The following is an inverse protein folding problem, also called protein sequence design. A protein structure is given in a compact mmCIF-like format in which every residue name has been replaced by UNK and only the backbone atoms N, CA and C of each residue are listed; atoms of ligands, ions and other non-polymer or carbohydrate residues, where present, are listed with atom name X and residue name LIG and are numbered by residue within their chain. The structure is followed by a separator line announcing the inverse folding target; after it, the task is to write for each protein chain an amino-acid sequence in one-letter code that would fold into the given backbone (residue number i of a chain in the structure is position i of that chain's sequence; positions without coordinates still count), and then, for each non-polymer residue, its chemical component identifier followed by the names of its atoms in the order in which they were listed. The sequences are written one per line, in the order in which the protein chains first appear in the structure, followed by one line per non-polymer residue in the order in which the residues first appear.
data_IF_894010320987
#
_entry.id   IF_894010320987
#
_cell.length_a   1.000
_cell.length_b   1.000
_cell.length_c   1.000
_cell.angle_alpha   90.00
_cell.angle_beta   90.00
_cell.angle_gamma   90.00
#
_symmetry.space_group_name_H-M   'P 1'
#
loop_
_entity.id
_entity.type
_entity.pdbx_description
1 polymer ?
#
# COMPACT_ATOMS: atom_id res chain seq x y z
N UNK A 1 10.75 74.69 -26.63
CA UNK A 1 9.09 73.82 -26.43
C UNK A 1 9.30 73.40 -24.68
N UNK A 2 8.85 73.70 -23.88
CA UNK A 2 8.93 72.89 -22.13
C UNK A 2 7.30 72.58 -22.54
N UNK A 3 7.49 70.78 -22.94
CA UNK A 3 6.23 70.36 -23.05
C UNK A 3 5.71 70.32 -21.25
N UNK A 4 4.80 70.94 -20.95
CA UNK A 4 3.95 70.47 -19.64
C UNK A 4 3.06 69.65 -19.35
N UNK A 5 3.95 68.55 -19.38
CA UNK A 5 2.97 67.09 -19.22
C UNK A 5 2.17 67.42 -18.32
N UNK A 6 1.20 67.41 -18.39
CA UNK A 6 -0.32 67.62 -17.90
C UNK A 6 -0.15 66.34 -16.29
N UNK A 7 0.20 67.03 -15.50
CA UNK A 7 0.03 65.84 -14.13
C UNK A 7 -0.98 65.38 -13.70
N UNK A 8 -2.52 66.37 -13.85
CA UNK A 8 -3.28 65.07 -13.99
C UNK A 8 -3.58 64.03 -15.03
N UNK A 9 -3.00 63.86 -15.94
CA UNK A 9 -3.44 62.65 -16.80
C UNK A 9 -1.97 61.62 -16.67
N UNK A 10 -0.80 62.15 -15.84
CA UNK A 10 -0.41 60.92 -15.31
C UNK A 10 -0.89 60.68 -13.86
N UNK A 11 -1.69 61.65 -13.18
CA UNK A 11 -2.44 60.85 -12.12
C UNK A 11 -3.36 59.94 -12.53
N UNK A 12 -4.52 60.32 -13.02
CA UNK A 12 -5.26 59.34 -13.89
C UNK A 12 -4.96 58.18 -14.03
N UNK A 13 -3.71 58.16 -15.00
CA UNK A 13 -3.12 57.08 -15.52
C UNK A 13 -2.60 56.06 -14.35
N UNK A 14 -2.10 56.92 -13.39
CA UNK A 14 -1.28 56.03 -11.93
C UNK A 14 -2.79 55.17 -11.33
N UNK A 15 -3.88 55.98 -11.22
CA UNK A 15 -4.84 55.93 -10.73
C UNK A 15 -5.76 54.75 -11.33
N UNK A 16 -5.68 54.36 -12.91
CA UNK A 16 -6.18 53.39 -13.66
C UNK A 16 -5.33 52.32 -13.11
N UNK A 17 -3.90 52.10 -13.15
CA UNK A 17 -3.13 51.02 -13.18
C UNK A 17 -3.04 50.56 -11.59
N UNK A 18 -3.93 50.98 -11.09
CA UNK A 18 -4.00 50.22 -9.47
C UNK A 18 -5.52 49.79 -9.53
N UNK A 19 -6.41 49.50 -10.00
CA UNK A 19 -7.57 49.04 -10.44
C UNK A 19 -7.71 48.01 -10.90
N UNK A 20 -6.27 47.44 -12.08
CA UNK A 20 -5.99 46.68 -12.60
C UNK A 20 -5.37 45.24 -12.02
N UNK A 21 -5.48 45.60 -10.85
CA UNK A 21 -4.91 43.97 -10.34
C UNK A 21 -5.88 43.55 -9.14
N UNK A 22 -7.48 43.48 -9.15
CA UNK A 22 -8.34 42.86 -8.27
C UNK A 22 -7.47 41.48 -8.72
N UNK A 23 -7.04 40.91 -7.84
CA UNK A 23 -6.81 38.92 -7.18
C UNK A 23 -7.69 37.98 -7.69
N UNK A 24 -8.33 38.16 -9.11
CA UNK A 24 -9.35 37.02 -9.78
C UNK A 24 -8.62 35.75 -9.78
N UNK A 25 -7.26 35.48 -9.19
CA UNK A 25 -6.95 34.69 -8.70
C UNK A 25 -6.97 33.88 -7.23
N UNK A 26 -7.83 34.42 -6.27
CA UNK A 26 -8.45 34.17 -5.27
C UNK A 26 -9.60 33.61 -4.72
N UNK A 27 -10.59 33.69 -6.29
CA UNK A 27 -11.95 32.97 -6.17
C UNK A 27 -12.24 31.39 -6.58
N UNK A 28 -11.14 31.28 -7.28
CA UNK A 28 -11.37 29.67 -8.03
C UNK A 28 -11.22 28.67 -7.18
N UNK A 29 -10.72 28.81 -5.76
CA UNK A 29 -10.91 27.23 -5.33
C UNK A 29 -11.73 27.25 -4.18
N UNK A 30 -12.44 28.34 -3.79
CA UNK A 30 -13.12 28.82 -2.75
C UNK A 30 -14.43 27.81 -3.45
N UNK A 31 -14.86 27.18 -4.04
CA UNK A 31 -15.93 26.46 -4.90
C UNK A 31 -15.63 24.91 -4.89
N UNK A 32 -14.07 24.79 -4.82
CA UNK A 32 -13.90 23.16 -5.31
C UNK A 32 -14.72 22.29 -4.34
N UNK A 33 -15.48 21.59 -4.42
CA UNK A 33 -16.84 21.17 -3.86
C UNK A 33 -16.05 20.02 -3.23
N UNK A 34 -15.42 19.76 -2.05
CA UNK A 34 -14.33 19.30 -1.10
C UNK A 34 -15.46 17.37 -1.03
N UNK A 35 -14.33 16.44 -1.68
CA UNK A 35 -15.29 15.24 -1.00
C UNK A 35 -15.14 14.57 -0.20
N UNK A 36 -15.21 13.38 -0.02
CA UNK A 36 -15.04 12.67 0.89
C UNK A 36 -14.28 11.25 0.37
N UNK A 37 -13.69 10.49 1.54
CA UNK A 37 -12.93 9.00 0.77
C UNK A 37 -13.34 8.07 1.98
N UNK A 38 -13.68 6.37 1.10
CA UNK A 38 -14.00 5.44 2.17
C UNK A 38 -12.64 5.21 2.71
N UNK A 39 -12.51 4.93 4.20
CA UNK A 39 -11.48 4.56 5.16
C UNK A 39 -11.39 2.93 4.90
N UNK A 40 -10.70 2.26 4.77
CA UNK A 40 -10.83 0.55 4.73
C UNK A 40 -9.74 0.21 5.83
N UNK A 41 -10.14 -0.47 7.11
CA UNK A 41 -9.19 -0.44 8.11
C UNK A 41 -9.58 -2.41 8.64
N UNK A 42 -7.94 -3.13 8.78
CA UNK A 42 -8.68 -4.16 9.12
C UNK A 42 -8.73 -4.32 10.44
N UNK A 43 -9.75 -5.38 10.92
CA UNK A 43 -9.44 -5.23 12.29
C UNK A 43 -8.49 -5.99 13.31
N UNK A 44 -8.45 -5.93 14.31
CA UNK A 44 -6.47 -6.40 14.85
C UNK A 44 -6.80 -7.92 15.01
N UNK A 45 -7.59 -8.77 15.10
CA UNK A 45 -8.16 -10.23 15.10
C UNK A 45 -7.61 -10.68 13.73
N UNK A 46 -7.80 -10.35 12.45
CA UNK A 46 -7.88 -10.71 11.28
C UNK A 46 -6.51 -11.44 10.37
N UNK A 47 -6.40 -12.10 10.55
CA UNK A 47 -5.18 -12.34 9.46
C UNK A 47 -4.78 -11.55 8.40
N UNK A 48 -5.83 -11.26 7.86
CA UNK A 48 -5.28 -10.39 6.26
C UNK A 48 -5.12 -10.89 4.84
N UNK A 49 -5.36 -12.05 4.98
CA UNK A 49 -5.17 -13.28 4.08
C UNK A 49 -6.56 -14.18 4.00
N UNK A 50 -6.66 -15.00 3.05
CA UNK A 50 -7.81 -16.05 2.63
C UNK A 50 -6.55 -17.31 3.09
N UNK A 51 -7.22 -17.77 4.05
CA UNK A 51 -6.36 -19.00 4.66
C UNK A 51 -6.62 -20.51 3.11
N UNK A 52 -5.54 -20.78 2.59
CA UNK A 52 -5.76 -21.56 1.75
C UNK A 52 -5.54 -23.36 1.96
N UNK A 53 -4.94 -23.34 3.17
CA UNK A 53 -5.11 -24.88 4.35
C UNK A 53 -6.45 -24.87 4.49
N UNK A 54 -7.17 -23.95 4.92
CA UNK A 54 -8.07 -24.38 5.66
C UNK A 54 -9.19 -22.53 5.37
N UNK A 55 -9.73 -22.74 3.91
CA UNK A 55 -10.63 -21.59 3.75
C UNK A 55 -11.93 -21.30 4.37
N UNK A 56 -12.32 -22.65 5.23
CA UNK A 56 -13.38 -22.42 5.82
C UNK A 56 -13.37 -21.76 7.11
N UNK A 57 -12.26 -21.11 7.88
CA UNK A 57 -11.71 -20.70 8.76
C UNK A 57 -11.50 -19.03 8.44
N UNK A 58 -11.81 -18.66 6.77
CA UNK A 58 -11.54 -17.33 6.37
C UNK A 58 -12.27 -16.60 6.49
N UNK A 59 -11.96 -15.63 7.40
CA UNK A 59 -13.11 -14.43 7.41
C UNK A 59 -12.32 -13.15 7.19
N UNK A 60 -12.71 -12.10 5.97
CA UNK A 60 -12.24 -11.13 5.93
C UNK A 60 -13.24 -10.16 7.08
N UNK A 61 -12.62 -9.27 7.56
CA UNK A 61 -13.26 -8.45 8.76
C UNK A 61 -12.35 -7.18 9.08
N UNK A 62 -13.03 -5.83 8.49
CA UNK A 62 -13.10 -4.99 8.78
C UNK A 62 -13.72 -3.69 8.83
N UNK A 63 -13.15 -2.49 8.93
CA UNK A 63 -14.19 -1.04 9.46
C UNK A 63 -13.57 -0.44 8.34
N UNK A 64 -15.17 0.06 8.18
CA UNK A 64 -15.69 1.55 7.09
C UNK A 64 -15.85 2.55 7.58
N UNK A 65 -15.06 3.71 7.46
CA UNK A 65 -15.30 5.06 7.69
C UNK A 65 -15.43 6.16 6.90
N UNK A 66 -16.25 6.95 6.49
CA UNK A 66 -15.64 8.03 5.16
C UNK A 66 -14.72 8.83 6.11
N UNK A 67 -14.01 9.41 5.83
CA UNK A 67 -13.12 11.02 5.94
C UNK A 67 -12.88 11.78 4.86
N UNK A 68 -13.34 12.95 4.87
CA UNK A 68 -13.43 13.72 4.53
C UNK A 68 -14.42 15.24 4.90
N UNK A 69 -14.93 16.45 4.66
CA UNK A 69 -15.70 17.26 4.36
C UNK A 69 -16.95 17.09 4.46
N UNK A 70 -17.27 16.14 3.21
CA UNK A 70 -18.98 16.29 2.47
C UNK A 70 -19.40 15.22 3.50
N UNK A 71 -21.02 15.55 3.55
CA UNK A 71 -21.67 14.13 4.22
C UNK A 71 -21.59 13.08 3.24
N UNK A 72 -21.65 12.18 3.94
CA UNK A 72 -21.54 10.75 3.09
C UNK A 72 -23.00 10.34 3.19
N UNK A 73 -23.82 9.17 2.14
CA UNK A 73 -25.22 8.96 2.59
C UNK A 73 -24.78 7.53 3.00
N UNK A 74 -23.79 7.10 2.20
CA UNK A 74 -23.59 5.66 1.97
C UNK A 74 -22.37 5.30 1.44
N UNK A 75 -21.84 3.91 1.58
CA UNK A 75 -20.65 3.32 0.72
C UNK A 75 -21.17 2.22 0.37
N UNK A 76 -20.71 1.82 -1.00
CA UNK A 76 -21.20 0.57 -1.25
C UNK A 76 -19.47 -0.38 -1.55
N UNK A 77 -19.12 -1.09 -1.07
CA UNK A 77 -18.35 -2.24 -0.52
C UNK A 77 -18.35 -2.70 -1.93
N UNK A 78 -16.87 -2.54 -2.73
CA UNK A 78 -17.00 -3.44 -3.79
C UNK A 78 -15.68 -4.52 -3.43
N UNK A 79 -15.74 -5.68 -4.02
CA UNK A 79 -14.76 -6.53 -3.84
C UNK A 79 -14.31 -6.79 -5.29
N UNK A 80 -13.25 -6.70 -5.78
CA UNK A 80 -12.55 -7.25 -6.93
C UNK A 80 -11.76 -8.49 -6.31
N UNK A 81 -12.47 -9.54 -7.44
CA UNK A 81 -11.29 -10.55 -7.45
C UNK A 81 -10.50 -10.44 -8.68
N UNK A 82 -8.92 -11.10 -8.04
CA UNK A 82 -7.61 -11.09 -8.74
C UNK A 82 -7.33 -12.81 -9.28
N UNK A 83 -7.11 -12.97 -10.18
CA UNK A 83 -7.08 -14.52 -10.63
C UNK A 83 -4.94 -14.60 -10.85
N UNK A 84 -4.32 -14.66 -10.00
CA UNK A 84 -3.00 -14.72 -10.20
C UNK A 84 -2.40 -15.39 -11.78
N UNK A 85 -2.95 -16.43 -11.95
CA UNK A 85 -2.60 -17.08 -12.87
C UNK A 85 -3.18 -16.71 -14.32
N UNK A 86 -4.10 -16.28 -14.55
CA UNK A 86 -4.34 -16.15 -16.18
C UNK A 86 -4.43 -14.41 -16.21
N UNK A 87 -4.58 -13.47 -14.56
CA UNK A 87 -4.98 -11.91 -15.00
C UNK A 87 -5.97 -11.41 -14.86
N UNK A 88 -6.92 -12.13 -15.36
CA UNK A 88 -8.56 -12.02 -15.05
C UNK A 88 -9.01 -11.46 -13.29
N UNK A 89 -9.56 -10.41 -14.15
CA UNK A 89 -10.44 -9.55 -12.79
C UNK A 89 -11.99 -9.29 -12.64
N UNK A 90 -12.65 -9.31 -12.13
CA UNK A 90 -13.91 -9.03 -12.13
C UNK A 90 -14.60 -8.54 -10.66
N UNK A 91 -15.40 -7.81 -10.67
CA UNK A 91 -15.53 -6.68 -9.56
C UNK A 91 -17.11 -6.92 -8.85
N UNK A 92 -17.57 -7.01 -8.12
CA UNK A 92 -18.62 -7.27 -7.34
C UNK A 92 -19.04 -5.63 -6.61
N UNK A 93 -20.52 -5.33 -6.03
CA UNK A 93 -20.80 -5.25 -5.40
C UNK A 93 -21.24 -5.61 -4.00
N UNK A 94 -20.52 -5.86 -2.91
CA UNK A 94 -21.20 -6.56 -2.23
C UNK A 94 -21.81 -6.51 -0.75
N UNK A 95 -22.05 -5.38 -0.68
CA UNK A 95 -22.66 -4.32 0.81
C UNK A 95 -23.45 -3.66 0.44
N UNK A 96 -24.13 -2.43 0.76
CA UNK A 96 -24.38 -1.34 0.76
C UNK A 96 -24.14 -0.83 2.12
N UNK A 97 -22.96 0.31 3.15
CA UNK A 97 -22.97 0.59 4.14
C UNK A 97 -23.53 2.10 4.34
N UNK A 98 -24.67 2.12 5.24
CA UNK A 98 -25.89 3.29 5.28
C UNK A 98 -24.96 4.29 6.92
N UNK A 99 -24.50 3.30 7.64
CA UNK A 99 -23.90 3.87 9.22
C UNK A 99 -22.68 3.85 9.51
N UNK A 100 -21.67 4.92 10.30
CA UNK A 100 -20.71 4.89 10.24
C UNK A 100 -20.52 4.98 11.65
N UNK A 101 -19.03 4.73 12.17
CA UNK A 101 -18.02 3.81 11.57
C UNK A 101 -18.56 2.58 11.47
N UNK A 102 -18.48 1.59 10.63
CA UNK A 102 -19.28 0.31 11.11
C UNK A 102 -18.03 -0.71 10.35
N UNK A 103 -18.37 -2.33 10.49
CA UNK A 103 -17.58 -3.53 11.15
C UNK A 103 -18.19 -4.20 9.73
N UNK A 104 -17.62 -4.73 8.93
CA UNK A 104 -18.05 -5.63 7.92
C UNK A 104 -17.15 -6.50 8.24
N UNK A 105 -18.25 -7.97 7.88
CA UNK A 105 -17.40 -9.24 8.02
C UNK A 105 -18.11 -10.05 6.99
N UNK A 106 -17.14 -11.01 5.98
CA UNK A 106 -17.25 -11.57 4.81
C UNK A 106 -16.34 -12.81 5.26
N UNK A 107 -17.38 -14.22 4.96
CA UNK A 107 -16.52 -15.06 4.74
C UNK A 107 -16.58 -15.31 3.85
N UNK A 108 -15.34 -16.81 3.46
CA UNK A 108 -15.28 -16.80 2.05
C UNK A 108 -16.30 -17.55 1.00
N UNK A 109 -16.91 -18.38 1.78
CA UNK A 109 -17.89 -18.87 1.53
C UNK A 109 -19.24 -17.52 0.77
N UNK A 110 -19.45 -16.76 1.59
CA UNK A 110 -20.10 -15.66 0.61
C UNK A 110 -19.73 -14.94 0.20
N UNK A 111 -18.46 -14.76 -0.43
CA UNK A 111 -17.64 -14.17 -1.43
C UNK A 111 -17.84 -15.00 -2.91
N UNK A 112 -17.24 -16.09 -2.52
CA UNK A 112 -17.45 -16.98 -3.60
C UNK A 112 -18.58 -17.48 -4.35
N UNK A 113 -19.94 -17.36 -3.47
CA UNK A 113 -20.86 -17.27 -3.82
C UNK A 113 -21.68 -16.17 -4.22
N UNK A 114 -20.98 -14.68 -3.80
CA UNK A 114 -21.45 -13.42 -5.16
C UNK A 114 -20.88 -13.40 -5.83
N UNK A 115 -19.69 -13.98 -6.15
CA UNK A 115 -19.03 -13.73 -7.71
C UNK A 115 -19.69 -15.18 -8.11
N UNK A 116 -20.12 -15.98 -7.92
CA UNK A 116 -20.75 -16.72 -8.83
C UNK A 116 -19.95 -18.16 -9.48
N UNK A 117 -19.98 -19.11 -9.56
CA UNK A 117 -19.50 -20.70 -10.03
C UNK A 117 -18.28 -20.32 -11.57
N UNK A 118 -19.34 -19.45 -11.65
CA UNK A 118 -18.29 -19.51 -13.29
C UNK A 118 -17.21 -18.44 -13.34
N UNK A 119 -17.01 -17.53 -12.09
CA UNK A 119 -15.94 -16.89 -11.94
C UNK A 119 -14.67 -17.40 -10.57
N UNK A 120 -15.06 -17.84 -10.31
CA UNK A 120 -14.28 -18.57 -8.69
C UNK A 120 -15.07 -19.41 -8.19
N UNK A 121 -14.72 -20.78 -7.36
CA UNK A 121 -15.17 -21.69 -6.48
C UNK A 121 -13.61 -21.64 -5.62
N UNK A 122 -14.01 -22.51 -4.39
CA UNK A 122 -13.14 -22.94 -3.69
C UNK A 122 -11.66 -23.90 -4.63
N UNK A 123 -12.36 -24.72 -5.15
CA UNK A 123 -11.76 -25.76 -6.25
C UNK A 123 -10.63 -25.17 -7.07
N UNK A 124 -11.12 -23.71 -7.23
CA UNK A 124 -10.46 -22.85 -8.70
C UNK A 124 -9.77 -21.65 -7.68
N UNK A 125 -9.54 -21.17 -6.47
CA UNK A 125 -8.62 -20.68 -5.76
C UNK A 125 -7.49 -21.08 -5.96
N UNK A 126 -6.28 -20.28 -6.05
CA UNK A 126 -5.16 -20.57 -6.04
C UNK A 126 -4.53 -19.63 -5.47
N UNK A 127 -3.01 -20.04 -5.36
CA UNK A 127 -2.34 -19.16 -4.35
C UNK A 127 -1.68 -17.95 -5.23
N UNK A 128 -1.87 -16.97 -4.08
CA UNK A 128 -1.59 -15.74 -5.10
C UNK A 128 -2.73 -14.58 -5.56
N UNK A 129 -3.56 -16.08 -6.19
CA UNK A 129 -5.11 -15.12 -5.62
C UNK A 129 -5.71 -14.37 -5.13
N UNK A 130 -6.09 -12.85 -5.10
CA UNK A 130 -6.37 -12.03 -4.04
C UNK A 130 -7.97 -11.24 -4.16
N UNK A 131 -8.40 -10.75 -3.39
CA UNK A 131 -9.65 -10.18 -2.71
C UNK A 131 -9.20 -8.55 -2.36
N UNK A 132 -9.61 -7.63 -3.36
CA UNK A 132 -8.95 -6.34 -3.15
C UNK A 132 -10.62 -5.78 -2.69
N UNK A 133 -10.87 -5.33 -1.44
CA UNK A 133 -11.79 -4.32 -1.30
C UNK A 133 -11.52 -2.69 -1.33
N UNK A 134 -12.54 -2.32 -1.85
CA UNK A 134 -12.77 -1.28 -2.04
C UNK A 134 -13.85 -0.18 -1.79
N UNK A 135 -13.96 0.98 -2.26
CA UNK A 135 -15.46 1.70 -1.77
C UNK A 135 -15.54 2.57 -3.14
N UNK A 136 -16.89 2.56 -2.92
CA UNK A 136 -18.10 3.32 -4.13
C UNK A 136 -18.80 4.31 -2.93
N UNK A 137 -18.67 5.58 -2.98
CA UNK A 137 -19.62 6.60 -2.05
C UNK A 137 -20.56 7.07 -2.82
N UNK A 138 -21.92 7.28 -2.09
CA UNK A 138 -22.97 7.51 -2.08
C UNK A 138 -22.50 9.01 -0.86
N UNK A 139 -22.69 10.40 -1.69
CA UNK A 139 -22.57 11.56 -1.08
C UNK A 139 -23.93 12.25 -0.63
N UNK A 140 -24.71 13.00 0.34
CA UNK A 140 -25.72 13.15 0.98
C UNK A 140 -26.20 13.85 -0.02
N UNK A 141 -25.59 14.93 -0.96
CA UNK A 141 -26.18 15.92 -2.22
C UNK A 141 -26.44 15.18 -3.40
N UNK A 142 -26.07 13.46 -3.25
CA UNK A 142 -26.52 12.60 -4.36
C UNK A 142 -25.58 12.28 -5.27
N UNK A 143 -24.35 13.21 -5.30
CA UNK A 143 -22.75 12.73 -6.05
C UNK A 143 -22.89 11.14 -5.86
N UNK A 144 -21.81 10.32 -6.83
CA UNK A 144 -21.41 8.98 -6.72
C UNK A 144 -20.71 9.21 -6.95
N UNK A 145 -19.45 8.83 -6.16
CA UNK A 145 -17.83 8.69 -6.55
C UNK A 145 -17.81 7.27 -6.31
N UNK A 146 -17.17 6.67 -8.03
CA UNK A 146 -17.01 5.34 -7.95
C UNK A 146 -15.57 5.18 -8.09
N UNK A 147 -14.81 5.13 -7.10
CA UNK A 147 -13.22 4.96 -7.15
C UNK A 147 -12.66 6.16 -8.08
N UNK A 148 -10.88 5.95 -8.23
CA UNK A 148 -10.24 6.42 -8.99
C UNK A 148 -9.58 7.38 -8.48
N UNK A 149 -8.81 7.40 -7.08
CA UNK A 149 -7.91 7.98 -6.30
C UNK A 149 -7.26 8.53 -6.76
N UNK A 150 -6.65 9.52 -6.55
CA UNK A 150 -5.22 10.06 -6.77
C UNK A 150 -4.14 9.14 -6.08
N UNK A 151 -3.01 8.90 -7.18
CA UNK A 151 -2.03 8.13 -6.12
C UNK A 151 -1.95 8.36 -5.10
N UNK A 152 -1.63 9.92 -4.36
CA UNK A 152 -1.34 10.79 -3.64
C UNK A 152 -2.20 10.12 -2.47
N UNK A 153 -3.47 9.87 -2.36
CA UNK A 153 -4.26 9.16 -1.60
C UNK A 153 -3.86 8.03 -1.28
N UNK A 154 -3.78 7.08 -2.38
CA UNK A 154 -3.71 5.78 -2.01
C UNK A 154 -2.44 5.49 -1.05
N UNK A 155 -1.26 6.32 -1.51
CA UNK A 155 0.23 5.95 -0.73
C UNK A 155 -0.10 6.70 0.67
N UNK A 156 -1.51 7.04 1.19
CA UNK A 156 -1.36 8.09 2.55
C UNK A 156 -2.54 7.62 3.04
N UNK A 157 -3.66 6.89 2.46
CA UNK A 157 -4.49 6.72 3.25
C UNK A 157 -4.91 4.91 2.61
N UNK A 158 -5.68 4.11 3.68
CA UNK A 158 -6.19 2.97 3.30
C UNK A 158 -7.49 2.91 2.87
N UNK A 159 -7.38 3.21 1.04
CA UNK A 159 -8.70 3.46 0.72
C UNK A 159 -9.33 1.73 -0.31
N UNK A 160 -8.43 1.04 0.12
CA UNK A 160 -8.80 -0.37 -0.63
C UNK A 160 -7.41 -1.38 0.95
N UNK A 161 -8.06 -2.39 0.92
CA UNK A 161 -7.56 -3.65 1.71
C UNK A 161 -7.54 -4.76 0.77
N UNK A 162 -6.56 -5.42 0.74
CA UNK A 162 -6.25 -6.72 -0.10
C UNK A 162 -6.03 -7.69 0.72
N UNK A 163 -6.94 -9.27 0.44
CA UNK A 163 -6.43 -10.15 1.39
C UNK A 163 -6.06 -10.82 0.22
N UNK A 164 -5.04 -11.79 0.58
CA UNK A 164 -4.26 -12.47 -0.77
C UNK A 164 -4.77 -14.42 -0.06
N UNK A 165 -4.77 -15.07 -1.46
CA UNK A 165 -4.86 -16.07 -0.52
C UNK A 165 -3.42 -16.79 -1.07
N UNK A 166 -3.54 -17.04 0.64
CA UNK A 166 -1.81 -17.93 1.09
C UNK A 166 -2.16 -18.99 2.60
N UNK A 167 -1.29 -19.71 2.37
CA UNK A 167 -1.47 -20.56 3.95
C UNK A 167 -0.81 -19.43 5.16
N UNK A 168 -1.17 -19.41 6.05
CA UNK A 168 -1.04 -18.91 7.34
C UNK A 168 0.40 -18.81 7.30
N UNK A 169 1.02 -17.86 7.99
CA UNK A 169 2.58 -17.82 8.58
C UNK A 169 2.86 -18.06 9.39
N UNK A 170 4.01 -19.21 9.81
CA UNK A 170 4.33 -19.39 10.79
C UNK A 170 5.57 -18.81 11.74
N UNK A 171 6.27 -18.26 10.72
CA UNK A 171 7.45 -17.15 10.68
C UNK A 171 7.15 -16.76 12.40
N UNK A 172 8.03 -16.62 13.26
CA UNK A 172 8.03 -15.62 14.29
C UNK A 172 8.87 -14.31 14.57
N UNK A 173 7.98 -13.25 14.74
CA UNK A 173 8.25 -11.82 15.11
C UNK A 173 9.22 -12.06 15.90
N UNK A 174 10.00 -10.55 16.02
CA UNK A 174 10.90 -10.14 17.02
C UNK A 174 12.44 -9.98 16.14
N UNK A 175 13.25 -10.73 16.81
CA UNK A 175 14.92 -10.60 16.44
C UNK A 175 15.23 -11.43 15.75
N UNK A 176 15.71 -11.60 14.73
CA UNK A 176 16.80 -12.43 13.78
C UNK A 176 18.05 -12.12 13.74
N UNK A 177 19.21 -13.09 13.51
CA UNK A 177 20.27 -12.43 13.23
C UNK A 177 20.63 -12.99 11.92
N UNK A 178 21.38 -12.08 11.31
CA UNK A 178 21.44 -12.01 9.62
C UNK A 178 22.61 -12.98 9.43
N UNK A 179 23.17 -13.93 8.80
CA UNK A 179 24.37 -13.94 8.10
C UNK A 179 24.65 -13.82 6.77
N UNK A 180 25.72 -12.61 6.95
CA UNK A 180 25.70 -12.52 4.92
C UNK A 180 26.91 -13.21 4.78
N UNK A 181 26.66 -14.30 3.72
CA UNK A 181 27.19 -15.52 3.23
C UNK A 181 28.24 -14.80 2.29
N UNK A 182 28.21 -13.98 1.55
CA UNK A 182 29.94 -13.34 1.47
C UNK A 182 30.95 -12.74 1.88
N UNK A 183 30.22 -12.13 3.07
CA UNK A 183 31.14 -11.35 4.03
C UNK A 183 31.66 -12.01 5.33
N UNK A 184 30.97 -13.06 5.49
CA UNK A 184 31.11 -13.75 6.77
C UNK A 184 30.68 -12.73 7.99
N UNK A 185 30.02 -11.66 7.45
CA UNK A 185 29.25 -10.32 8.92
C UNK A 185 28.13 -10.91 9.24
N UNK A 186 27.90 -10.64 10.37
CA UNK A 186 26.54 -11.00 11.16
C UNK A 186 25.79 -9.14 11.64
N UNK A 187 24.56 -9.51 11.42
CA UNK A 187 23.92 -8.36 11.79
C UNK A 187 22.43 -8.76 12.47
N UNK A 188 22.05 -7.81 13.12
CA UNK A 188 20.62 -7.85 13.79
C UNK A 188 19.19 -7.43 13.18
N UNK A 189 18.15 -7.64 13.21
CA UNK A 189 16.86 -7.21 12.40
C UNK A 189 16.18 -7.58 13.26
N UNK A 190 15.04 -6.74 13.31
CA UNK A 190 13.64 -6.87 13.77
C UNK A 190 12.75 -7.23 12.71
N UNK A 191 11.96 -8.41 12.47
CA UNK A 191 11.01 -9.21 12.05
C UNK A 191 9.29 -8.59 12.55
N UNK A 192 9.00 -7.60 11.79
CA UNK A 192 7.20 -7.56 12.39
C UNK A 192 6.03 -7.88 11.69
N UNK A 193 5.29 -8.46 11.87
CA UNK A 193 3.91 -8.98 11.12
C UNK A 193 3.58 -7.50 10.82
N UNK A 194 2.96 -7.58 9.76
CA UNK A 194 2.10 -6.65 9.13
C UNK A 194 0.62 -7.01 8.72
N UNK A 195 0.20 -8.16 8.77
CA UNK A 195 -1.14 -8.71 8.55
C UNK A 195 -0.93 -9.38 7.16
N UNK A 196 -1.57 -10.67 6.50
CA UNK A 196 -1.85 -11.53 5.41
C UNK A 196 -0.55 -12.22 4.67
N UNK A 197 0.25 -12.39 5.84
CA UNK A 197 1.55 -12.92 5.56
C UNK A 197 2.59 -12.16 5.21
N UNK A 198 2.33 -10.41 5.18
CA UNK A 198 3.45 -9.96 4.94
C UNK A 198 4.20 -9.60 6.25
N UNK A 199 5.48 -9.29 6.27
CA UNK A 199 6.42 -8.93 7.06
C UNK A 199 7.35 -7.99 6.57
N UNK A 200 7.39 -6.90 7.68
CA UNK A 200 8.69 -6.10 7.77
C UNK A 200 9.87 -6.15 8.79
N UNK A 201 11.03 -5.89 7.55
CA UNK A 201 12.33 -6.06 7.67
C UNK A 201 12.71 -4.48 8.42
N UNK A 202 13.11 -4.15 9.78
CA UNK A 202 13.49 -2.49 9.41
C UNK A 202 14.85 -2.35 8.95
N UNK A 203 15.82 -3.50 8.62
CA UNK A 203 17.06 -3.08 7.88
C UNK A 203 17.33 -3.80 7.57
N UNK A 204 16.99 -3.89 5.89
CA UNK A 204 17.23 -4.83 5.05
C UNK A 204 18.69 -4.82 4.48
N UNK A 205 19.19 -3.59 4.44
CA UNK A 205 21.00 -3.22 3.66
C UNK A 205 21.76 -4.10 4.62
N UNK A 206 21.84 -4.08 6.05
CA UNK A 206 22.41 -4.67 6.97
C UNK A 206 23.80 -4.06 7.70
N UNK A 207 22.97 -2.72 7.33
CA UNK A 207 24.05 -1.63 7.41
C UNK A 207 25.59 -1.96 6.26
N UNK A 208 25.20 -2.59 5.13
CA UNK A 208 26.70 -2.51 4.52
C UNK A 208 27.33 -0.97 3.44
N UNK A 209 25.76 -0.24 3.52
CA UNK A 209 26.56 0.96 2.78
C UNK A 209 26.81 2.14 3.08
N UNK A 210 27.15 1.75 4.69
CA UNK A 210 27.35 2.57 5.74
C UNK A 210 29.13 3.26 5.36
N UNK A 211 30.14 2.31 5.22
CA UNK A 211 31.01 2.50 4.57
C UNK A 211 31.78 2.85 3.19
N UNK A 212 30.52 2.53 2.13
CA UNK A 212 30.95 3.09 1.06
C UNK A 212 30.37 4.83 1.26
N UNK A 213 29.79 5.13 1.56
CA UNK A 213 28.70 6.75 1.14
C UNK A 213 29.41 7.49 2.19
N UNK A 214 29.84 7.05 3.34
CA UNK A 214 30.55 8.15 4.67
C UNK A 214 29.72 8.61 5.49
N UNK A 215 28.71 7.32 6.09
CA UNK A 215 28.27 7.56 7.47
C UNK A 215 26.45 7.58 7.46
N UNK A 216 25.74 7.30 6.49
CA UNK A 216 24.53 8.08 6.36
C UNK A 216 24.15 7.00 7.23
N UNK A 217 23.81 6.86 8.63
CA UNK A 217 23.08 5.99 9.51
C UNK A 217 21.87 6.13 9.46
N UNK A 218 21.03 6.47 8.47
CA UNK A 218 19.51 6.83 8.55
C UNK A 218 19.02 6.06 7.14
N UNK A 219 20.08 5.13 6.71
CA UNK A 219 20.25 4.61 5.10
C UNK A 219 19.15 2.95 5.79
N UNK A 220 18.84 2.48 7.05
CA UNK A 220 18.32 1.57 7.61
C UNK A 220 17.09 1.12 6.45
N UNK A 221 17.12 0.15 5.43
CA UNK A 221 16.39 0.12 4.51
C UNK A 221 15.11 -0.50 4.16
N UNK A 222 14.33 -0.07 5.26
CA UNK A 222 13.14 -1.52 5.44
C UNK A 222 12.62 -2.08 4.49
N UNK A 223 12.64 -3.22 4.77
CA UNK A 223 12.33 -4.09 3.23
C UNK A 223 10.53 -4.59 4.15
N UNK A 224 10.18 -5.13 3.12
CA UNK A 224 8.66 -6.02 2.96
C UNK A 224 8.78 -6.99 1.94
N UNK A 225 8.24 -8.37 2.52
CA UNK A 225 8.18 -9.44 2.04
C UNK A 225 7.04 -10.01 1.96
N UNK A 226 6.28 -11.07 1.31
CA UNK A 226 5.20 -11.74 1.79
C UNK A 226 5.33 -13.17 1.90
N UNK A 227 5.24 -13.75 2.66
CA UNK A 227 5.07 -14.98 2.96
C UNK A 227 3.77 -15.52 2.33
N UNK A 228 4.15 -16.74 0.97
CA UNK A 228 3.23 -17.58 0.32
C UNK A 228 3.52 -19.23 0.84
N UNK A 229 2.82 -19.64 1.63
CA UNK A 229 3.38 -21.01 1.98
C UNK A 229 4.61 -21.36 2.23
N UNK A 230 5.58 -20.86 2.68
CA UNK A 230 6.88 -20.86 2.97
C UNK A 230 7.57 -19.95 2.07
N UNK A 231 6.84 -19.82 0.71
CA UNK A 231 7.58 -18.94 -0.49
C UNK A 231 7.88 -17.64 -0.09
N UNK A 232 8.79 -17.19 0.03
CA UNK A 232 9.31 -15.53 0.14
C UNK A 232 9.10 -14.95 -1.01
N UNK A 233 8.03 -13.54 -1.15
CA UNK A 233 9.19 -12.78 -2.01
C UNK A 233 8.93 -11.38 -1.84
N UNK A 234 10.17 -10.89 -1.77
CA UNK A 234 10.28 -9.60 -1.31
C UNK A 234 10.24 -8.58 -2.53
N UNK A 235 9.08 -7.65 -2.30
CA UNK A 235 9.30 -6.62 -2.85
C UNK A 235 9.41 -5.41 -2.03
N UNK A 236 10.53 -4.70 -1.56
CA UNK A 236 10.73 -3.69 -0.48
C UNK A 236 10.42 -2.46 -1.77
N UNK A 237 10.54 -1.20 -1.23
CA UNK A 237 10.93 0.59 -2.17
C UNK A 237 11.43 1.00 -0.79
N UNK A 238 12.81 1.48 -0.86
CA UNK A 238 13.27 2.38 -0.13
C UNK A 238 12.74 3.82 -0.42
N UNK A 239 11.65 4.15 0.84
CA UNK A 239 11.58 5.80 0.07
C UNK A 239 12.01 6.77 -0.37
N UNK A 240 13.23 6.72 0.42
CA UNK A 240 14.12 7.89 0.47
C UNK A 240 15.31 7.91 -0.20
N UNK A 241 15.70 7.22 -1.00
CA UNK A 241 16.55 6.76 -1.99
C UNK A 241 15.99 6.50 -3.28
N UNK A 242 14.89 5.85 -3.44
CA UNK A 242 14.23 4.95 -4.39
C UNK A 242 15.15 3.62 -4.64
N UNK A 243 15.84 3.31 -3.53
CA UNK A 243 16.16 1.51 -3.82
C UNK A 243 15.02 0.57 -3.97
N UNK A 244 14.78 0.06 -4.58
CA UNK A 244 13.95 -1.06 -4.74
C UNK A 244 14.98 -2.60 -4.75
N UNK A 245 13.84 -3.37 -3.82
CA UNK A 245 14.42 -4.62 -2.75
C UNK A 245 13.80 -5.60 -3.43
N UNK A 246 14.10 -6.82 -4.73
CA UNK A 246 13.32 -8.02 -5.23
C UNK A 246 13.83 -9.07 -4.98
N UNK A 247 13.56 -9.81 -4.78
CA UNK A 247 14.16 -11.13 -4.38
C UNK A 247 12.77 -12.22 -4.23
N UNK A 248 13.41 -13.08 -3.93
CA UNK A 248 12.68 -14.60 -3.67
C UNK A 248 13.59 -15.39 -2.51
N UNK A 249 12.63 -15.99 -1.76
CA UNK A 249 13.62 -16.81 -0.52
C UNK A 249 12.26 -18.21 -0.12
N UNK A 250 12.83 -19.06 0.98
CA UNK A 250 12.23 -20.03 1.46
C UNK A 250 11.90 -19.70 3.10
N UNK A 251 10.99 -19.53 3.97
CA UNK A 251 11.23 -20.08 5.12
C UNK A 251 11.19 -21.92 5.80
N UNK A 252 12.34 -21.94 6.44
CA UNK A 252 12.62 -23.62 7.02
C UNK A 252 11.74 -23.79 8.19
N UNK A 253 10.42 -23.93 8.74
CA UNK A 253 9.99 -23.68 9.75
C UNK A 253 10.67 -24.16 11.03
N UNK A 254 11.14 -25.92 10.38
CA UNK A 254 12.18 -26.48 10.89
C UNK A 254 13.53 -26.47 11.96
N UNK A 255 14.08 -25.33 10.99
CA UNK A 255 15.02 -25.03 11.27
C UNK A 255 14.86 -23.19 11.57
N UNK A 256 13.91 -22.69 11.58
CA UNK A 256 13.88 -21.73 11.99
C UNK A 256 14.37 -20.59 10.79
N UNK A 257 15.05 -20.79 10.13
CA UNK A 257 15.54 -20.19 8.73
C UNK A 257 14.86 -18.91 7.87
N UNK A 258 15.24 -17.98 7.33
CA UNK A 258 14.64 -17.54 6.05
C UNK A 258 16.06 -17.32 4.96
N UNK A 259 16.22 -17.95 3.95
CA UNK A 259 17.13 -18.16 2.86
C UNK A 259 16.67 -16.71 1.86
N UNK A 260 17.14 -16.19 1.71
CA UNK A 260 16.80 -15.35 0.44
C UNK A 260 17.79 -15.79 -0.30
N UNK A 261 17.44 -15.88 -2.02
CA UNK A 261 18.25 -15.93 -2.91
C UNK A 261 19.34 -14.93 -3.29
N UNK A 262 19.71 -14.68 -4.36
CA UNK A 262 20.41 -13.18 -5.20
C UNK A 262 18.94 -12.43 -5.08
N UNK A 263 19.76 -11.09 -4.51
CA UNK A 263 18.81 -10.02 -4.20
C UNK A 263 18.79 -9.38 -5.36
N UNK A 264 18.07 -9.04 -6.72
CA UNK A 264 18.24 -8.56 -7.61
C UNK A 264 17.28 -7.07 -7.85
N UNK A 265 18.29 -6.13 -8.74
CA UNK A 265 17.50 -4.89 -8.81
C UNK A 265 17.51 -4.33 -8.09
N UNK A 266 18.46 -3.59 -7.59
CA UNK A 266 18.61 -2.03 -6.68
C UNK A 266 18.80 -1.24 -7.92
N UNK A 267 17.66 -0.42 -8.25
CA UNK A 267 17.53 0.57 -8.76
C UNK A 267 17.64 1.59 -8.21
N UNK A 268 18.81 2.15 -8.04
CA UNK A 268 19.48 3.61 -7.70
C UNK A 268 19.25 4.60 -9.07
N UNK A 269 18.54 5.50 -8.85
CA UNK A 269 18.51 6.78 -10.05
C UNK A 269 19.17 6.97 -11.60
N UNK A 270 17.78 6.61 -12.19
CA UNK A 270 18.39 6.35 -14.06
C UNK A 270 19.30 5.55 -14.23
N UNK A 271 19.28 4.39 -13.68
CA UNK A 271 20.12 3.31 -14.00
C UNK A 271 20.21 1.57 -13.28
N UNK A 272 20.50 0.81 -13.54
CA UNK A 272 20.41 -0.58 -12.67
C UNK A 272 21.63 -0.68 -12.30
N UNK A 273 21.99 -0.74 -10.93
CA UNK A 273 22.89 -1.14 -9.76
C UNK A 273 22.71 -2.48 -9.94
N UNK A 274 23.87 -2.77 -10.28
CA UNK A 274 24.09 -4.33 -9.81
C UNK A 274 24.92 -4.46 -8.91
N UNK A 275 24.39 -4.55 -7.64
CA UNK A 275 25.06 -4.98 -6.54
C UNK A 275 25.31 -6.29 -6.69
N UNK A 276 26.70 -7.02 -6.15
CA UNK A 276 26.84 -7.93 -5.96
C UNK A 276 26.10 -8.80 -4.75
N UNK A 277 24.46 -9.53 -5.31
CA UNK A 277 23.56 -10.16 -4.71
C UNK A 277 24.35 -11.44 -4.00
N UNK A 278 24.55 -11.36 -2.85
CA UNK A 278 25.16 -12.33 -2.12
C UNK A 278 23.75 -13.23 -1.49
N UNK A 279 23.65 -14.51 -1.23
CA UNK A 279 22.66 -14.92 -1.03
C UNK A 279 22.99 -15.02 0.72
N UNK A 280 21.50 -14.42 1.36
CA UNK A 280 20.98 -13.85 2.66
C UNK A 280 20.75 -15.09 3.26
N UNK A 281 20.86 -15.31 4.69
CA UNK A 281 20.55 -16.27 5.58
C UNK A 281 19.97 -15.26 7.20
N UNK A 282 19.07 -15.42 7.04
CA UNK A 282 18.17 -14.94 8.66
C UNK A 282 18.10 -16.43 8.92
N UNK A 283 18.29 -16.20 10.69
CA UNK A 283 17.77 -17.04 11.03
C UNK A 283 17.51 -16.92 13.22
N UNK A 284 16.21 -17.37 13.08
CA UNK A 284 15.47 -16.89 14.27
C UNK A 284 16.32 -16.54 15.63
N UNK A 285 16.74 -15.45 16.48
CA UNK A 285 17.10 -15.80 17.76
C UNK A 285 15.72 -15.60 19.04
N UNK A 286 15.25 -16.58 19.99
CA UNK A 286 13.97 -16.17 20.65
C UNK A 286 14.58 -15.34 21.77
#
# INVERSE_FOLDING_TARGET
MKYKINYIALAVLGMLLTFSCEDKDKQLFDDFQQGSIPLFAQEDDDSGLVNYLDPTETILSFNVTPEGLSPVSSVDVLVTYNNSETGASETITYTNVTTFPATVKITLDQLLTAFGSDIVTQDTLSLGDNFVIGGAMKMADGRYLNGGYSPSVFSKRPVTLTYTVSCPSSIPEGKWEVHVVSTDATYTVNLTKVGGGTYNIDNFNFDYDLDFYGGFNDLAGAATFIDICNDLTLNGVEPNYGISWRGSGVYDPAAQTLTFGEITDVEYGQGPYTNGGGNWVLTYKP
#
